data_IF_258067033775
#
_entry.id   IF_258067033775
#
_cell.length_a   1.000
_cell.length_b   1.000
_cell.length_c   1.000
_cell.angle_alpha   90.00
_cell.angle_beta   90.00
_cell.angle_gamma   90.00
#
_symmetry.space_group_name_H-M   'P 1'
#
loop_
_entity.id
_entity.type
_entity.pdbx_description
1 polymer ?
#
# COMPACT_ATOMS: atom_id res chain seq x y z
N UNK A 1 -3.76 -17.13 -4.80
CA UNK A 1 -3.09 -16.54 -4.23
C UNK A 1 -4.05 -16.65 -2.90
N UNK A 2 -2.99 -16.84 -2.10
CA UNK A 2 -3.15 -16.46 -0.23
C UNK A 2 -3.52 -14.91 0.17
N UNK A 3 -3.41 -14.42 1.42
CA UNK A 3 -3.31 -12.94 1.60
C UNK A 3 -1.90 -12.02 1.83
N UNK A 4 -1.31 -13.47 1.97
CA UNK A 4 0.57 -13.01 2.15
C UNK A 4 0.52 -12.51 0.48
N UNK A 5 0.51 -13.27 -0.61
CA UNK A 5 0.74 -13.26 -1.55
C UNK A 5 0.06 -11.72 -1.98
N UNK A 6 -1.37 -11.56 -1.96
CA UNK A 6 -1.58 -10.66 -2.20
C UNK A 6 -1.09 -9.19 -1.95
N UNK A 7 -0.59 -9.18 -0.65
CA UNK A 7 0.06 -8.06 0.06
C UNK A 7 1.08 -7.73 -0.58
N UNK A 8 2.12 -9.03 -1.05
CA UNK A 8 3.13 -8.48 -1.62
C UNK A 8 3.07 -7.94 -3.39
N UNK A 9 2.16 -8.28 -3.89
CA UNK A 9 1.92 -8.15 -5.47
C UNK A 9 1.45 -6.54 -5.52
N UNK A 10 1.71 -6.22 -7.21
CA UNK A 10 1.70 -4.78 -7.04
C UNK A 10 0.29 -4.29 -6.94
N UNK A 11 0.04 -3.04 -6.16
CA UNK A 11 -1.17 -2.90 -6.06
C UNK A 11 -1.05 -1.42 -6.97
N UNK A 12 -2.35 -1.35 -7.34
CA UNK A 12 -3.13 -0.02 -8.30
C UNK A 12 -2.66 0.96 -7.56
N UNK A 13 -2.38 2.02 -8.38
CA UNK A 13 -2.39 3.40 -8.66
C UNK A 13 -3.09 4.10 -7.71
N UNK A 14 -4.41 3.80 -7.86
CA UNK A 14 -5.74 4.04 -7.26
C UNK A 14 -5.74 4.25 -5.71
N UNK A 15 -5.43 2.64 -5.43
CA UNK A 15 -5.50 1.79 -4.04
C UNK A 15 -4.58 2.11 -3.23
N UNK A 16 -2.49 3.09 -4.08
CA UNK A 16 -1.99 3.42 -3.52
C UNK A 16 -2.14 4.77 -3.00
N UNK A 17 -2.27 5.65 -3.90
CA UNK A 17 -2.91 6.87 -3.30
C UNK A 17 -3.51 6.81 -1.74
N UNK A 18 -4.92 5.72 -1.90
CA UNK A 18 -5.76 5.99 -0.99
C UNK A 18 -5.18 5.16 0.32
N UNK A 19 -4.27 4.52 0.36
CA UNK A 19 -3.40 3.89 1.37
C UNK A 19 -2.99 5.17 1.91
N UNK A 20 -1.94 5.86 0.99
CA UNK A 20 -1.33 7.31 1.67
C UNK A 20 -2.32 8.20 2.61
N UNK A 21 -3.74 8.36 1.77
CA UNK A 21 -4.51 8.85 2.82
C UNK A 21 -5.19 8.61 3.78
N UNK A 22 -5.21 7.02 4.06
CA UNK A 22 -5.45 6.63 5.09
C UNK A 22 -4.60 6.66 6.33
N UNK A 23 -3.22 6.43 5.97
CA UNK A 23 -2.26 6.59 6.81
C UNK A 23 -2.38 8.19 7.05
N UNK A 24 -2.86 8.74 6.35
CA UNK A 24 -2.57 10.77 6.82
C UNK A 24 -3.83 10.74 7.68
N UNK A 25 -4.73 10.45 7.84
CA UNK A 25 -5.68 10.43 8.60
C UNK A 25 -5.72 9.74 9.79
N UNK A 26 -4.84 8.48 9.82
CA UNK A 26 -4.62 7.73 11.01
C UNK A 26 -3.38 8.92 11.72
N UNK A 27 -2.84 9.24 11.06
CA UNK A 27 -1.36 10.38 11.73
C UNK A 27 -2.19 11.19 12.67
N UNK A 28 -2.96 11.68 11.73
CA UNK A 28 -3.13 12.83 12.66
C UNK A 28 -4.71 12.50 13.40
N UNK A 29 -5.07 11.64 13.12
CA UNK A 29 -6.22 11.08 14.14
C UNK A 29 -5.48 10.66 15.39
N UNK A 30 -3.75 9.39 15.62
CA UNK A 30 -3.27 9.28 16.27
C UNK A 30 -2.99 10.41 17.20
N UNK A 31 -2.65 11.63 16.65
CA UNK A 31 -2.06 13.15 17.08
C UNK A 31 -3.09 13.33 18.20
N UNK A 32 -4.33 13.69 17.72
CA UNK A 32 -5.38 14.10 18.79
C UNK A 32 -5.56 13.11 19.89
N UNK A 33 -5.77 12.00 19.58
CA UNK A 33 -6.08 11.06 20.64
C UNK A 33 -4.82 10.59 21.89
N UNK A 34 -2.96 11.51 21.33
CA UNK A 34 -2.15 11.63 22.38
C UNK A 34 -2.43 12.79 23.31
N UNK A 35 -3.76 13.65 23.02
CA UNK A 35 -3.25 14.94 23.55
C UNK A 35 -5.15 15.03 24.34
N UNK A 36 -5.52 14.16 25.06
CA UNK A 36 -6.97 14.38 25.31
C UNK A 36 -7.55 15.61 26.20
N UNK A 37 -6.69 15.80 26.74
CA UNK A 37 -7.07 16.65 28.12
C UNK A 37 -6.94 18.16 27.08
N UNK A 38 -6.18 18.79 26.35
CA UNK A 38 -6.17 20.19 25.34
C UNK A 38 -7.17 20.42 24.82
N UNK A 39 -8.19 19.06 24.35
CA UNK A 39 -9.16 19.77 23.20
C UNK A 39 -10.60 19.10 24.06
N UNK A 40 -11.32 19.87 23.06
CA UNK A 40 -13.01 19.84 23.39
C UNK A 40 -13.34 18.33 22.85
N UNK A 41 -14.23 17.76 23.36
CA UNK A 41 -14.56 15.95 23.89
C UNK A 41 -14.79 15.77 21.87
N UNK A 42 -15.59 16.72 21.10
CA UNK A 42 -16.43 16.35 19.85
C UNK A 42 -14.69 16.23 19.30
N UNK A 43 -13.86 16.73 19.34
CA UNK A 43 -12.54 16.92 18.25
C UNK A 43 -12.09 15.32 18.50
N UNK A 44 -12.12 14.69 19.54
CA UNK A 44 -11.79 13.12 20.10
C UNK A 44 -12.73 12.28 19.39
N UNK A 45 -13.80 12.72 19.60
CA UNK A 45 -14.88 11.66 18.94
C UNK A 45 -15.01 11.76 17.45
N UNK A 46 -14.57 12.99 16.78
CA UNK A 46 -14.09 12.72 15.01
C UNK A 46 -12.73 12.09 14.83
N UNK A 47 -11.89 12.68 15.74
CA UNK A 47 -10.71 12.01 15.53
C UNK A 47 -10.98 10.21 15.70
N UNK A 48 -11.53 10.12 16.36
CA UNK A 48 -12.09 8.30 16.56
C UNK A 48 -12.45 7.68 15.24
N UNK A 49 -12.91 8.18 15.06
CA UNK A 49 -13.81 7.97 13.39
C UNK A 49 -13.00 8.00 12.13
N UNK A 50 -12.16 9.44 12.45
CA UNK A 50 -11.15 9.39 11.16
C UNK A 50 -10.14 8.34 11.16
N UNK A 51 -9.52 7.96 12.51
CA UNK A 51 -9.19 6.81 13.15
C UNK A 51 -9.75 5.29 12.24
N UNK A 52 -10.66 5.05 12.29
CA UNK A 52 -11.30 4.27 12.04
C UNK A 52 -11.75 4.29 10.27
N UNK A 53 -12.00 4.99 10.03
CA UNK A 53 -11.69 5.30 8.29
C UNK A 53 -10.34 4.92 8.05
N UNK A 54 -9.64 5.80 8.16
CA UNK A 54 -8.06 5.49 8.23
C UNK A 54 -7.06 4.19 8.44
N UNK A 55 -7.92 3.69 9.14
CA UNK A 55 -7.50 1.87 9.10
C UNK A 55 -8.00 1.44 8.30
N UNK A 56 -8.92 1.42 8.13
CA UNK A 56 -9.80 0.17 6.81
C UNK A 56 -9.27 0.71 5.35
N UNK A 57 -9.28 1.95 5.49
CA UNK A 57 -8.62 2.71 4.10
C UNK A 57 -7.22 1.58 4.00
N UNK A 58 -6.55 2.18 4.91
CA UNK A 58 -5.05 1.37 4.68
C UNK A 58 -4.81 -0.03 4.33
N UNK A 59 -5.84 -0.64 5.56
CA UNK A 59 -5.23 -2.47 5.54
C UNK A 59 -6.31 -2.46 3.79
N UNK A 60 -7.07 -2.40 3.69
CA UNK A 60 -8.29 -2.56 2.41
C UNK A 60 -7.19 -2.61 1.28
N UNK A 61 -6.51 -1.18 1.11
CA UNK A 61 -5.34 -0.69 0.14
C UNK A 61 -4.60 -1.57 -0.08
N UNK A 62 -3.55 -2.39 0.97
CA UNK A 62 -2.75 -3.36 0.99
C UNK A 62 -2.71 -4.94 0.18
N UNK A 63 -4.14 -4.99 0.44
CA UNK A 63 -4.88 -6.97 -0.49
C UNK A 63 -4.98 -6.61 -1.98
N UNK A 64 -5.48 -5.21 -2.41
CA UNK A 64 -5.76 -4.65 -3.68
C UNK A 64 -4.80 -5.10 -4.56
N UNK A 65 -4.32 -6.14 -5.96
CA UNK A 65 -3.91 -6.62 -6.58
C UNK A 65 -4.17 -5.75 -7.79
N UNK A 66 -3.34 -5.64 -8.55
CA UNK A 66 -2.64 -5.10 -10.05
C UNK A 66 -2.55 -6.38 -11.28
N UNK A 67 -3.60 -6.91 -11.88
CA UNK A 67 -2.92 -8.04 -12.08
C UNK A 67 -2.36 -7.73 -13.75
N UNK A 68 -2.62 -6.81 -14.26
CA UNK A 68 -1.83 -6.01 -15.32
C UNK A 68 -0.46 -5.80 -14.98
N UNK A 69 -0.28 -5.35 -14.12
CA UNK A 69 1.01 -5.08 -13.64
C UNK A 69 1.76 -6.43 -13.16
N UNK A 70 1.28 -7.04 -12.51
CA UNK A 70 1.83 -8.30 -12.25
C UNK A 70 1.86 -9.19 -13.18
N UNK A 71 1.44 -9.53 -14.05
CA UNK A 71 1.48 -10.16 -15.19
C UNK A 71 2.98 -9.62 -16.24
N UNK A 72 3.10 -8.32 -16.05
CA UNK A 72 3.86 -7.74 -16.62
C UNK A 72 5.51 -8.17 -15.97
N UNK A 73 5.80 -7.76 -14.57
CA UNK A 73 6.56 -8.44 -13.78
C UNK A 73 6.89 -9.70 -13.99
N UNK A 74 6.06 -10.89 -14.31
CA UNK A 74 6.60 -12.24 -14.31
C UNK A 74 6.72 -12.81 -15.92
N UNK A 75 6.54 -11.35 -16.66
CA UNK A 75 7.21 -11.52 -18.46
C UNK A 75 8.88 -10.85 -18.41
N UNK A 76 8.93 -10.33 -17.79
CA UNK A 76 9.95 -9.01 -17.26
C UNK A 76 10.87 -9.82 -16.84
N UNK A 77 10.73 -10.90 -15.33
CA UNK A 77 11.36 -12.01 -14.59
C UNK A 77 11.78 -12.92 -15.38
N UNK A 78 10.65 -13.46 -16.40
CA UNK A 78 11.06 -14.85 -17.19
C UNK A 78 12.43 -14.29 -18.18
N UNK A 79 12.00 -12.81 -19.07
CA UNK A 79 12.64 -12.41 -19.89
C UNK A 79 14.26 -11.97 -19.05
N UNK A 80 14.16 -11.66 -18.08
CA UNK A 80 15.52 -11.64 -17.14
C UNK A 80 16.74 -13.06 -17.00
N UNK A 81 15.78 -14.40 -16.31
CA UNK A 81 15.94 -14.99 -16.37
C UNK A 81 16.88 -16.00 -17.74
N UNK A 82 15.80 -15.81 -18.72
CA UNK A 82 16.20 -16.37 -20.15
C UNK A 82 17.64 -15.81 -20.42
N UNK A 83 17.86 -13.80 -20.25
CA UNK A 83 19.17 -13.38 -20.58
C UNK A 83 20.05 -13.84 -19.78
N UNK A 84 19.64 -14.10 -18.77
CA UNK A 84 20.91 -14.89 -17.77
C UNK A 84 21.45 -15.92 -18.39
N UNK A 85 20.97 -16.80 -19.26
CA UNK A 85 21.71 -17.78 -19.85
C UNK A 85 22.40 -17.44 -21.55
N UNK A 86 21.85 -16.32 -21.58
CA UNK A 86 22.29 -16.18 -23.35
C UNK A 86 24.02 -15.54 -22.64
N UNK A 87 25.11 -16.09 -23.72
CA UNK A 87 25.96 -15.61 -23.91
C UNK A 87 26.30 -13.71 -23.70
N UNK A 88 27.05 -13.65 -22.76
CA UNK A 88 27.28 -12.13 -23.42
C UNK A 88 28.35 -11.88 -24.21
N UNK A 89 27.60 -11.57 -25.34
CA UNK A 89 28.22 -11.57 -26.85
C UNK A 89 28.80 -9.98 -26.55
N UNK A 90 30.04 -10.23 -25.60
CA UNK A 90 30.82 -8.58 -26.07
C UNK A 90 30.94 -8.60 -27.23
N UNK A 91 30.10 -7.49 -27.80
CA UNK A 91 30.94 -6.71 -28.70
C UNK A 91 32.32 -6.16 -28.72
N UNK A 92 33.18 -6.82 -29.35
CA UNK A 92 34.87 -6.64 -29.39
C UNK A 92 35.23 -5.11 -30.43
#
# INVERSE_FOLDING_TARGET
MNIVERAKAPTPKFFRVLRTVGLALLAVSGSIVAAPVALPAIVVTVAGYAAVAGTVLSAVSQVTVDDDAKREQEIVKRLQEENKYLPRDGIK
#
